data_IF_132886889923
#
_entry.id   IF_132886889923
#
_cell.length_a   1.000
_cell.length_b   1.000
_cell.length_c   1.000
_cell.angle_alpha   90.00
_cell.angle_beta   90.00
_cell.angle_gamma   90.00
#
_symmetry.space_group_name_H-M   'P 1'
#
loop_
_entity.id
_entity.type
_entity.pdbx_description
1 polymer ?
#
# COMPACT_ATOMS: atom_id res chain seq x y z
N UNK A 1 -8.08 2.16 -16.96
CA UNK A 1 -7.79 0.94 -17.88
C UNK A 1 -8.61 -0.60 -17.16
N UNK A 2 -8.49 -1.14 -17.85
CA UNK A 2 -9.48 -2.56 -17.21
C UNK A 2 -8.72 -3.17 -16.31
N UNK A 3 -7.03 -3.27 -16.74
CA UNK A 3 -6.21 -3.97 -15.60
C UNK A 3 -5.18 -2.64 -15.28
N UNK A 4 -4.46 -2.58 -14.43
CA UNK A 4 -3.33 -1.69 -14.07
C UNK A 4 -2.12 -1.78 -15.17
N UNK A 5 -1.91 -0.42 -15.78
CA UNK A 5 -0.41 -0.75 -16.37
C UNK A 5 1.13 -0.44 -15.83
N UNK A 6 2.46 -0.58 -15.95
CA UNK A 6 3.11 -0.31 -15.52
C UNK A 6 3.08 1.28 -15.33
N UNK A 7 2.50 2.09 -15.71
CA UNK A 7 2.38 3.61 -15.42
C UNK A 7 1.86 3.22 -13.79
N UNK A 8 0.68 3.09 -13.84
CA UNK A 8 -0.35 2.90 -12.62
C UNK A 8 0.67 2.38 -11.65
N UNK A 9 1.28 1.14 -11.54
CA UNK A 9 2.35 0.86 -10.59
C UNK A 9 3.51 2.02 -10.37
N UNK A 10 4.36 2.25 -11.61
CA UNK A 10 5.23 3.59 -10.89
C UNK A 10 5.08 4.54 -10.45
N UNK A 11 3.85 5.12 -10.72
CA UNK A 11 2.97 6.40 -9.75
C UNK A 11 2.33 5.92 -8.36
N UNK A 12 1.82 4.62 -8.25
CA UNK A 12 0.93 4.44 -6.94
C UNK A 12 2.02 4.65 -5.74
N UNK A 13 3.27 4.77 -5.61
CA UNK A 13 4.13 4.57 -4.30
C UNK A 13 4.17 5.98 -4.25
N UNK A 14 4.15 7.22 -4.89
CA UNK A 14 4.32 8.63 -5.06
C UNK A 14 2.95 9.22 -4.67
N UNK A 15 1.98 8.91 -5.23
CA UNK A 15 1.01 9.31 -5.21
C UNK A 15 0.31 8.77 -3.44
N UNK A 16 0.78 7.57 -3.17
CA UNK A 16 0.50 6.85 -1.57
C UNK A 16 1.10 7.69 -0.62
N UNK A 17 2.28 8.02 -1.06
CA UNK A 17 3.21 8.67 -0.16
C UNK A 17 2.65 10.38 0.43
N UNK A 18 2.18 10.73 -0.79
CA UNK A 18 1.65 12.07 -0.85
C UNK A 18 0.01 12.20 0.00
N UNK A 19 -0.23 11.11 0.11
CA UNK A 19 -1.53 10.77 1.21
C UNK A 19 -1.28 10.83 2.45
N UNK A 20 0.08 10.18 2.88
CA UNK A 20 -0.03 10.17 4.14
C UNK A 20 0.63 11.32 4.82
N UNK A 21 1.05 12.36 4.00
CA UNK A 21 1.52 13.63 4.77
C UNK A 21 0.35 14.20 5.16
N UNK A 22 -0.85 14.16 4.84
CA UNK A 22 -2.20 14.29 5.16
C UNK A 22 -3.33 13.70 4.28
N UNK A 23 -3.61 12.52 5.26
CA UNK A 23 -4.57 11.60 4.56
C UNK A 23 -5.81 12.22 4.90
N UNK A 24 -6.46 12.98 5.78
CA UNK A 24 -7.74 13.48 6.27
C UNK A 24 -7.75 14.57 5.20
N UNK A 25 -7.18 15.74 4.80
CA UNK A 25 -7.07 16.11 3.70
C UNK A 25 -7.54 15.73 2.54
N UNK A 26 -6.71 14.81 2.21
CA UNK A 26 -6.24 13.96 0.91
C UNK A 26 -7.96 12.95 0.49
N UNK A 27 -8.22 13.10 1.54
CA UNK A 27 -9.48 11.92 1.57
C UNK A 27 -11.20 13.11 1.41
N UNK A 28 -10.83 13.56 2.21
CA UNK A 28 -12.16 14.68 2.14
C UNK A 28 -12.06 16.25 1.48
N UNK A 29 -11.26 16.90 1.59
CA UNK A 29 -11.17 18.13 0.82
C UNK A 29 -10.38 17.88 -0.67
N UNK A 30 -9.62 17.60 -1.22
CA UNK A 30 -8.83 17.39 -2.26
C UNK A 30 -9.94 17.27 -3.47
N UNK A 31 -10.02 17.73 -4.11
CA UNK A 31 -11.35 17.65 -5.54
C UNK A 31 -10.95 17.02 -6.06
N UNK A 32 -10.18 15.57 -5.70
CA UNK A 32 -10.23 15.37 -7.10
C UNK A 32 -10.42 13.26 -7.20
N UNK A 33 -11.56 12.99 -7.43
CA UNK A 33 -12.41 11.54 -6.70
C UNK A 33 -11.74 10.99 -7.57
N UNK A 34 -11.50 10.91 -9.09
CA UNK A 34 -10.64 10.29 -10.08
C UNK A 34 -9.33 9.59 -9.14
N UNK A 35 -8.34 10.12 -8.82
CA UNK A 35 -7.18 10.26 -7.99
C UNK A 35 -7.51 9.29 -6.86
N UNK A 36 -8.58 9.87 -5.79
CA UNK A 36 -8.97 9.09 -4.61
C UNK A 36 -9.27 7.70 -4.98
N UNK A 37 -10.30 7.59 -6.11
CA UNK A 37 -11.04 6.27 -6.31
C UNK A 37 -9.73 5.40 -6.69
N UNK A 38 -8.92 5.68 -7.67
CA UNK A 38 -7.53 5.04 -8.25
C UNK A 38 -6.74 4.75 -7.49
N UNK A 39 -6.15 5.81 -5.62
CA UNK A 39 -5.53 4.85 -5.38
C UNK A 39 -6.12 4.11 -4.41
N UNK A 40 -7.44 4.01 -3.75
CA UNK A 40 -7.88 3.64 -3.28
C UNK A 40 -7.99 1.64 -3.32
N UNK A 41 -8.81 1.86 -4.82
CA UNK A 41 -8.55 0.68 -5.53
C UNK A 41 -7.27 -0.24 -5.43
N UNK A 42 -6.32 0.73 -5.39
CA UNK A 42 -4.92 -0.23 -5.13
C UNK A 42 -4.27 -0.77 -3.91
N UNK A 43 -4.56 0.25 -2.50
CA UNK A 43 -4.99 0.16 -1.97
C UNK A 43 -5.87 -1.32 -0.74
N UNK A 44 -6.99 -1.70 -1.65
CA UNK A 44 -7.41 -2.62 -0.86
C UNK A 44 -7.44 -3.97 -2.29
N UNK A 45 -6.74 -4.30 -2.67
CA UNK A 45 -6.19 -5.01 -3.64
C UNK A 45 -5.61 -6.29 -2.91
N UNK A 46 -6.09 -7.70 -2.73
CA UNK A 46 -5.29 -8.28 -2.08
C UNK A 46 -4.26 -8.69 -2.13
N UNK A 47 -3.42 -8.77 -3.45
CA UNK A 47 -1.67 -8.96 -3.55
C UNK A 47 -1.24 -7.56 -2.55
N UNK A 48 -1.69 -6.68 -2.73
CA UNK A 48 -1.53 -4.80 -1.84
C UNK A 48 -1.21 -5.72 -0.60
N UNK A 49 -2.16 -5.72 0.10
CA UNK A 49 -2.54 -6.21 1.51
C UNK A 49 -2.14 -7.03 1.98
N UNK A 50 -1.81 -8.58 1.10
CA UNK A 50 -0.49 -9.49 1.16
C UNK A 50 0.84 -9.13 1.57
N UNK A 51 0.91 -8.55 0.70
CA UNK A 51 3.02 -7.47 0.96
C UNK A 51 3.01 -7.04 1.66
N UNK A 52 1.76 -6.05 1.93
CA UNK A 52 2.08 -4.82 3.22
C UNK A 52 2.18 -5.67 4.73
N UNK A 53 2.04 -6.73 4.79
CA UNK A 53 1.90 -7.92 6.32
C UNK A 53 3.71 -7.75 6.57
N UNK A 54 3.17 -6.62 8.09
CA UNK A 54 4.61 -6.79 8.88
C UNK A 54 5.04 -8.31 9.42
N UNK A 55 6.47 -8.32 9.13
CA UNK A 55 7.47 -9.51 9.80
C UNK A 55 7.71 -8.89 11.07
N UNK A 56 8.02 -9.78 12.16
CA UNK A 56 9.00 -9.53 13.22
C UNK A 56 9.99 -8.92 12.60
N UNK A 57 10.32 -8.51 13.50
CA UNK A 57 12.14 -7.81 13.43
C UNK A 57 12.80 -8.66 13.69
N UNK A 58 14.15 -8.94 12.85
CA UNK A 58 15.32 -9.81 13.07
C UNK A 58 15.88 -9.19 14.25
N UNK A 59 15.82 -9.76 15.59
CA UNK A 59 16.52 -9.59 16.69
C UNK A 59 17.60 -10.61 16.85
N UNK A 60 18.49 -9.84 17.48
CA UNK A 60 19.50 -11.12 17.93
C UNK A 60 19.35 -12.04 18.82
N UNK A 61 17.92 -12.41 19.69
CA UNK A 61 17.50 -13.20 20.06
C UNK A 61 17.97 -14.53 19.36
N UNK A 62 18.15 -15.59 19.61
CA UNK A 62 18.01 -17.15 19.19
C UNK A 62 16.90 -17.41 18.26
N UNK A 63 16.23 -15.95 18.29
CA UNK A 63 14.68 -16.95 17.67
C UNK A 63 14.74 -17.08 16.49
N UNK A 64 14.74 -18.38 15.97
CA UNK A 64 13.93 -18.33 14.21
C UNK A 64 12.96 -17.84 14.35
N UNK A 65 13.05 -17.06 12.74
CA UNK A 65 11.65 -16.59 12.49
C UNK A 65 11.10 -16.95 10.80
N UNK A 66 10.81 -18.45 10.70
CA UNK A 66 10.28 -18.85 9.12
C UNK A 66 9.75 -17.97 8.22
N UNK A 67 10.73 -17.78 7.49
CA UNK A 67 9.82 -17.24 5.72
C UNK A 67 9.22 -18.59 4.77
N UNK A 68 8.16 -18.37 4.48
CA UNK A 68 6.77 -17.37 4.55
C UNK A 68 6.63 -17.92 6.37
N UNK A 69 5.61 -16.97 7.17
CA UNK A 69 5.27 -17.34 8.48
C UNK A 69 4.02 -19.11 8.36
N UNK A 70 4.52 -19.78 9.52
CA UNK A 70 3.25 -20.60 8.79
C UNK A 70 2.05 -20.08 9.73
N UNK A 71 0.97 -20.48 8.80
CA UNK A 71 -0.14 -19.81 8.83
C UNK A 71 -0.56 -20.45 10.19
#
# INVERSE_FOLDING_TARGET
>A
GVAAGFTDIALLPFVRQFRIADADWFDNEMALPHVQAWVMRFLDWPVFTRIMGKYELWLDSDKEHPFPPLS
#
